data_IF_234206500655
#
_entry.id   IF_234206500655
#
_cell.length_a   1.000
_cell.length_b   1.000
_cell.length_c   1.000
_cell.angle_alpha   90.00
_cell.angle_beta   90.00
_cell.angle_gamma   90.00
#
_symmetry.space_group_name_H-M   'P 1'
#
loop_
_entity.id
_entity.type
_entity.pdbx_description
1 polymer ?
#
# COMPACT_ATOMS: atom_id res chain seq x y z
N UNK A 1 -36.80 -34.77 20.51
CA UNK A 1 -35.80 -34.09 20.76
C UNK A 1 -35.21 -33.48 18.83
N UNK A 2 -36.14 -33.13 18.28
CA UNK A 2 -35.39 -32.95 17.15
C UNK A 2 -36.38 -31.64 16.17
N UNK A 3 -36.75 -31.01 16.50
CA UNK A 3 -37.59 -29.81 16.22
C UNK A 3 -37.35 -28.53 16.24
N UNK A 4 -35.39 -28.10 17.05
CA UNK A 4 -34.91 -26.75 17.61
C UNK A 4 -34.30 -26.63 15.99
N UNK A 5 -33.79 -27.53 14.97
CA UNK A 5 -32.63 -27.56 14.27
C UNK A 5 -32.53 -27.37 13.07
N UNK A 6 -33.61 -27.34 12.38
CA UNK A 6 -34.62 -26.56 10.89
C UNK A 6 -34.66 -25.05 10.90
N UNK A 7 -34.52 -24.53 11.91
CA UNK A 7 -34.52 -22.76 12.03
C UNK A 7 -33.51 -22.16 11.66
N UNK A 8 -32.46 -23.20 12.39
CA UNK A 8 -31.18 -22.72 12.82
C UNK A 8 -30.39 -22.71 11.14
N UNK A 9 -30.18 -24.14 10.71
CA UNK A 9 -29.42 -24.08 9.19
C UNK A 9 -30.11 -23.39 8.28
N UNK A 10 -31.49 -22.42 8.61
CA UNK A 10 -32.22 -21.65 7.47
C UNK A 10 -31.61 -20.41 7.91
N UNK A 11 -31.52 -20.25 8.99
CA UNK A 11 -30.41 -19.19 9.25
C UNK A 11 -28.88 -18.68 8.52
N UNK A 12 -28.30 -19.74 9.13
CA UNK A 12 -27.21 -19.29 8.59
C UNK A 12 -26.73 -20.38 7.06
N UNK A 13 -27.93 -20.68 6.34
CA UNK A 13 -28.06 -20.56 4.92
C UNK A 13 -28.14 -19.13 4.06
N UNK A 14 -28.64 -18.81 4.85
CA UNK A 14 -29.34 -17.04 4.33
C UNK A 14 -28.21 -16.25 4.88
N UNK A 15 -27.38 -16.05 6.36
CA UNK A 15 -26.20 -15.31 6.54
C UNK A 15 -25.00 -15.90 5.30
N UNK A 16 -25.27 -16.87 5.10
CA UNK A 16 -23.78 -17.74 4.14
C UNK A 16 -24.16 -17.06 2.67
N UNK A 17 -25.44 -17.10 2.08
CA UNK A 17 -26.05 -17.06 1.06
C UNK A 17 -25.61 -15.02 0.52
N UNK A 18 -26.17 -13.93 1.79
CA UNK A 18 -26.07 -12.62 1.81
C UNK A 18 -24.69 -12.31 2.04
N UNK A 19 -23.64 -13.19 2.84
CA UNK A 19 -22.20 -13.19 2.54
C UNK A 19 -21.74 -13.14 1.14
N UNK A 20 -22.20 -14.61 0.31
CA UNK A 20 -21.58 -14.65 -1.08
C UNK A 20 -22.23 -13.96 -1.87
N UNK A 21 -23.33 -13.15 -1.71
CA UNK A 21 -23.56 -11.99 -2.52
C UNK A 21 -22.94 -10.70 -2.38
N UNK A 22 -23.08 -10.88 -0.95
CA UNK A 22 -21.74 -9.01 -0.51
C UNK A 22 -20.18 -9.35 -1.41
N UNK A 23 -19.88 -10.50 -1.00
CA UNK A 23 -18.81 -10.93 -1.98
C UNK A 23 -18.38 -10.48 -2.96
N UNK A 24 -20.07 -11.09 -3.51
CA UNK A 24 -19.28 -11.09 -5.16
C UNK A 24 -20.09 -9.36 -5.85
N UNK A 25 -20.67 -8.92 -4.74
CA UNK A 25 -20.97 -7.61 -5.17
C UNK A 25 -19.32 -6.74 -5.36
N UNK A 26 -18.60 -6.93 -4.03
CA UNK A 26 -17.76 -6.41 -3.90
C UNK A 26 -16.19 -6.88 -5.06
N UNK A 27 -16.78 -8.14 -5.75
CA UNK A 27 -15.73 -8.52 -6.72
C UNK A 27 -16.19 -8.04 -7.94
N UNK A 28 -17.12 -7.67 -7.87
CA UNK A 28 -18.01 -6.86 -9.57
C UNK A 28 -17.02 -5.26 -9.20
N UNK A 29 -17.33 -4.82 -8.03
CA UNK A 29 -17.06 -3.67 -7.77
C UNK A 29 -15.39 -3.36 -7.85
N UNK A 30 -15.04 -4.17 -7.55
CA UNK A 30 -13.50 -4.26 -7.85
C UNK A 30 -13.06 -4.02 -9.66
N UNK A 31 -13.78 -5.29 -10.21
CA UNK A 31 -13.55 -5.53 -11.70
C UNK A 31 -13.83 -4.20 -12.22
N UNK A 32 -15.08 -3.61 -12.12
CA UNK A 32 -15.40 -2.21 -12.51
C UNK A 32 -14.02 -1.65 -11.98
N UNK A 33 -13.47 -1.14 -10.94
CA UNK A 33 -13.07 -0.06 -10.47
C UNK A 33 -11.54 -0.53 -11.22
N UNK A 34 -10.60 -1.46 -11.58
CA UNK A 34 -9.51 -1.80 -12.23
C UNK A 34 -9.45 -1.08 -13.59
N UNK A 35 -10.27 -0.90 -14.75
CA UNK A 35 -9.74 0.72 -15.84
C UNK A 35 -9.67 1.57 -14.71
N UNK A 36 -9.96 1.96 -13.94
CA UNK A 36 -9.87 3.42 -13.07
C UNK A 36 -8.54 3.20 -12.61
N UNK A 37 -8.08 1.98 -11.75
CA UNK A 37 -6.42 2.08 -11.51
C UNK A 37 -6.07 1.78 -12.47
N UNK A 38 -6.07 1.11 -14.13
CA UNK A 38 -5.03 1.55 -14.62
C UNK A 38 -4.77 3.01 -15.43
N UNK A 39 -5.95 3.74 -15.52
CA UNK A 39 -5.95 5.14 -15.97
C UNK A 39 -5.15 5.96 -15.18
N UNK A 40 -4.95 5.51 -13.32
CA UNK A 40 -4.74 6.23 -12.26
C UNK A 40 -2.61 5.96 -12.65
N UNK A 41 -2.84 4.27 -12.85
CA UNK A 41 -1.69 3.96 -12.82
C UNK A 41 -0.83 4.90 -14.62
N UNK A 42 -1.51 4.45 -15.67
CA UNK A 42 -0.65 5.06 -16.35
C UNK A 42 -0.54 6.77 -16.06
N UNK A 43 -1.50 7.47 -16.15
CA UNK A 43 -1.79 9.21 -15.69
C UNK A 43 -0.44 8.94 -14.40
N UNK A 44 -0.22 8.67 -13.45
CA UNK A 44 0.53 8.96 -12.68
C UNK A 44 2.45 8.21 -12.79
N UNK A 45 2.10 7.23 -13.23
CA UNK A 45 2.90 6.30 -13.23
C UNK A 45 3.54 5.78 -14.76
N UNK A 46 3.00 5.56 -16.05
CA UNK A 46 3.25 5.58 -17.57
C UNK A 46 4.37 6.62 -17.65
N UNK A 47 3.98 7.69 -17.34
CA UNK A 47 4.97 8.83 -17.99
C UNK A 47 6.20 9.29 -16.25
N UNK A 48 7.23 9.13 -16.76
CA UNK A 48 8.38 9.07 -15.48
C UNK A 48 8.16 10.63 -15.08
N UNK A 49 8.05 10.11 -13.45
CA UNK A 49 7.61 11.25 -12.77
C UNK A 49 8.74 12.29 -13.25
N UNK A 50 8.51 13.86 -13.14
CA UNK A 50 9.28 14.61 -13.74
C UNK A 50 10.06 14.77 -12.38
N UNK A 51 11.76 15.01 -12.74
CA UNK A 51 13.18 14.94 -11.71
C UNK A 51 12.75 15.46 -9.95
N UNK A 52 11.98 16.62 -10.58
CA UNK A 52 10.83 17.71 -9.17
C UNK A 52 10.57 16.72 -8.50
N UNK A 53 9.29 16.90 -8.91
CA UNK A 53 8.37 15.43 -8.24
C UNK A 53 8.44 14.44 -7.80
N UNK A 54 9.42 13.40 -8.50
CA UNK A 54 10.34 12.27 -7.94
C UNK A 54 11.25 12.62 -7.01
N UNK A 55 11.95 13.88 -6.51
CA UNK A 55 12.65 13.72 -5.26
C UNK A 55 11.85 14.62 -4.19
N UNK A 56 10.53 14.78 -4.46
CA UNK A 56 9.93 14.85 -2.88
C UNK A 56 9.03 13.29 -2.69
N UNK A 57 8.55 13.00 -3.31
CA UNK A 57 8.59 11.26 -3.16
C UNK A 57 9.52 10.51 -2.87
N UNK A 58 10.86 10.38 -3.03
CA UNK A 58 12.03 9.79 -2.68
C UNK A 58 12.30 10.40 -1.14
N UNK A 59 12.28 12.18 -1.38
CA UNK A 59 12.62 12.75 0.08
C UNK A 59 11.99 11.93 1.24
N UNK A 60 10.75 11.86 1.25
CA UNK A 60 9.86 11.47 2.71
C UNK A 60 9.57 9.86 2.49
N UNK A 61 9.68 9.48 1.57
CA UNK A 61 9.77 7.70 1.27
C UNK A 61 11.42 7.07 2.30
N UNK A 62 12.71 7.83 1.83
CA UNK A 62 13.74 7.73 2.92
C UNK A 62 13.58 8.18 4.04
N UNK A 63 12.82 8.96 4.13
CA UNK A 63 12.85 9.41 5.85
C UNK A 63 11.92 8.58 6.26
N UNK A 64 10.58 8.27 6.05
CA UNK A 64 10.08 7.24 6.33
C UNK A 64 10.60 5.96 6.51
N UNK A 65 11.30 5.28 5.92
CA UNK A 65 12.22 4.26 5.76
C UNK A 65 13.79 4.25 6.87
N UNK A 66 13.76 5.38 7.16
CA UNK A 66 15.05 5.61 7.65
C UNK A 66 14.85 5.59 9.47
N UNK A 67 13.41 6.19 9.59
CA UNK A 67 12.67 6.29 10.94
C UNK A 67 12.00 4.99 11.16
N UNK A 68 11.39 4.22 10.38
CA UNK A 68 10.67 2.67 10.40
C UNK A 68 12.46 1.87 10.96
N UNK A 69 13.67 2.21 10.43
CA UNK A 69 14.38 1.18 10.68
C UNK A 69 15.89 1.97 12.30
N UNK A 70 15.30 3.26 12.17
CA UNK A 70 16.15 3.68 13.85
C UNK A 70 15.16 3.26 14.64
N UNK A 71 13.59 3.42 14.57
CA UNK A 71 12.39 2.48 15.88
C UNK A 71 12.77 1.10 15.87
N UNK A 72 13.11 0.16 14.58
CA UNK A 72 14.05 -0.82 15.03
C UNK A 72 14.45 -1.56 15.57
N UNK A 73 15.79 -0.36 14.89
CA UNK A 73 17.03 -1.16 15.62
C UNK A 73 16.91 -0.66 17.25
N UNK A 74 16.21 0.42 17.92
CA UNK A 74 16.37 0.39 19.15
C UNK A 74 16.97 1.65 19.59
N UNK A 75 17.68 2.50 18.31
CA UNK A 75 18.93 3.31 18.45
C UNK A 75 18.10 5.09 18.55
N UNK A 76 18.78 5.34 19.31
CA UNK A 76 18.44 6.93 19.47
C UNK A 76 19.11 8.07 18.42
N UNK A 77 17.95 7.90 16.86
CA UNK A 77 17.88 8.80 15.83
C UNK A 77 18.73 10.13 16.01
N UNK A 78 18.85 10.54 17.47
CA UNK A 78 19.50 12.11 17.67
C UNK A 78 21.08 12.02 17.44
N UNK A 79 21.56 10.58 18.53
CA UNK A 79 22.83 10.61 18.58
C UNK A 79 23.69 10.06 17.16
N UNK A 80 23.64 8.94 16.53
CA UNK A 80 23.58 8.16 15.00
C UNK A 80 23.28 9.28 14.17
N UNK A 81 22.70 10.55 14.05
CA UNK A 81 22.23 10.98 12.73
C UNK A 81 23.38 11.62 11.59
N UNK A 82 24.28 11.58 12.45
CA UNK A 82 25.78 12.01 11.27
C UNK A 82 26.05 10.12 10.34
N UNK A 83 25.54 8.95 10.84
CA UNK A 83 26.14 8.28 10.39
C UNK A 83 24.50 7.25 9.44
N UNK A 84 23.53 8.06 9.83
CA UNK A 84 22.23 8.02 9.39
C UNK A 84 22.04 8.74 8.15
N UNK A 85 23.05 9.64 8.22
CA UNK A 85 23.14 10.79 6.98
C UNK A 85 23.43 10.55 5.93
N UNK A 86 24.44 9.67 5.74
CA UNK A 86 24.92 9.04 4.79
C UNK A 86 24.16 7.89 3.74
N UNK A 87 23.62 7.01 4.84
CA UNK A 87 22.36 6.25 4.73
C UNK A 87 21.45 6.79 3.51
N UNK A 88 21.02 8.44 4.88
CA UNK A 88 19.88 8.99 4.09
C UNK A 88 20.16 8.97 2.51
N UNK A 89 21.41 9.88 2.05
CA UNK A 89 22.21 10.75 0.68
C UNK A 89 21.87 9.35 -0.77
N UNK A 90 22.50 7.79 0.29
CA UNK A 90 22.18 7.02 -0.26
C UNK A 90 21.14 5.95 -0.90
N UNK A 91 20.07 6.02 -0.01
CA UNK A 91 18.86 5.42 -0.22
C UNK A 91 18.08 6.81 -1.19
N UNK A 92 18.11 7.80 -1.04
CA UNK A 92 17.54 8.99 -1.23
C UNK A 92 17.87 8.93 -2.94
N UNK A 93 19.08 8.88 -3.37
CA UNK A 93 19.84 9.43 -4.56
C UNK A 93 19.43 8.09 -5.47
N UNK A 94 19.31 6.54 -4.82
CA UNK A 94 18.68 5.12 -5.78
C UNK A 94 17.08 5.58 -5.33
N UNK A 95 16.58 5.74 -4.87
CA UNK A 95 14.95 5.91 -5.04
C UNK A 95 14.36 6.98 -5.69
N UNK A 96 15.23 8.62 -6.30
CA UNK A 96 14.77 9.35 -6.17
C UNK A 96 15.27 9.11 -7.85
N UNK A 97 16.53 8.34 -8.46
CA UNK A 97 16.53 7.79 -9.05
C UNK A 97 15.89 6.97 -10.14
N UNK A 98 15.33 6.03 -9.52
CA UNK A 98 14.21 4.54 -9.59
C UNK A 98 12.98 5.54 -9.79
N UNK A 99 12.29 6.03 -9.44
CA UNK A 99 11.20 7.11 -9.43
C UNK A 99 11.30 8.15 -10.40
N UNK A 100 12.32 8.98 -10.31
CA UNK A 100 12.53 9.77 -11.64
C UNK A 100 12.13 8.81 -12.95
N UNK A 101 12.97 8.04 -12.73
CA UNK A 101 13.90 6.86 -14.22
C UNK A 101 12.28 5.73 -13.98
N UNK A 102 11.49 6.34 -15.07
CA UNK A 102 11.09 5.52 -16.57
C UNK A 102 11.21 5.99 -17.29
N UNK A 103 11.66 5.00 -18.93
CA UNK A 103 11.53 5.62 -20.44
C UNK A 103 10.11 5.85 -20.69
#
# INVERSE_FOLDING_TARGET
MSEQNSGDDRQVLKIAVASLVIAALLGVALMLFLPLLGSFVDQHFSAGMGLKDAAVVAFFTTVVTLVIFAVAAGDGLLGELQFMLSGFFGFFLVLWLLIAWIF
#
